data_IF_315091921602
#
_entry.id   IF_315091921602
#
_cell.length_a   1.000
_cell.length_b   1.000
_cell.length_c   1.000
_cell.angle_alpha   90.00
_cell.angle_beta   90.00
_cell.angle_gamma   90.00
#
_symmetry.space_group_name_H-M   'P 1'
#
loop_
_entity.id
_entity.type
_entity.pdbx_description
1 polymer ?
#
# COMPACT_ATOMS: atom_id res chain seq x y z
N UNK A 1 -29.02 21.61 33.44
CA UNK A 1 -29.83 20.60 32.34
C UNK A 1 -29.13 20.35 31.27
N UNK A 2 -28.76 19.18 30.48
CA UNK A 2 -27.81 18.57 29.77
C UNK A 2 -28.85 18.74 28.48
N UNK A 3 -27.86 19.03 27.29
CA UNK A 3 -27.78 18.29 25.60
C UNK A 3 -27.68 19.36 24.62
N UNK A 4 -26.04 19.17 23.97
CA UNK A 4 -25.87 20.43 22.98
C UNK A 4 -25.10 19.14 22.17
N UNK A 5 -24.48 18.36 22.35
CA UNK A 5 -22.97 17.08 21.75
C UNK A 5 -23.75 15.72 21.19
N UNK A 6 -24.89 15.53 20.37
CA UNK A 6 -25.10 14.09 19.74
C UNK A 6 -25.20 14.12 18.75
N UNK A 7 -24.79 15.38 17.58
CA UNK A 7 -24.90 15.47 16.28
C UNK A 7 -23.23 14.73 15.32
N UNK A 8 -22.18 15.02 15.69
CA UNK A 8 -21.20 15.06 15.01
C UNK A 8 -20.57 13.80 15.28
N UNK A 9 -20.45 12.98 16.41
CA UNK A 9 -20.11 11.41 16.03
C UNK A 9 -20.47 10.40 15.58
N UNK A 10 -21.74 10.80 14.97
CA UNK A 10 -22.46 9.53 13.96
C UNK A 10 -21.52 9.86 13.00
N UNK A 11 -21.39 10.98 12.03
CA UNK A 11 -21.02 11.08 10.77
C UNK A 11 -19.41 10.52 10.96
N UNK A 12 -18.60 10.76 11.79
CA UNK A 12 -17.02 10.31 11.49
C UNK A 12 -16.78 8.41 11.47
N UNK A 13 -17.84 8.13 12.38
CA UNK A 13 -18.00 6.46 12.47
C UNK A 13 -18.65 6.12 10.89
N UNK A 14 -19.39 6.47 10.50
CA UNK A 14 -20.31 5.98 9.71
C UNK A 14 -19.30 5.69 8.21
N UNK A 15 -18.34 7.03 8.11
CA UNK A 15 -17.28 6.95 7.30
C UNK A 15 -16.34 6.12 7.23
N UNK A 16 -15.73 6.25 8.09
CA UNK A 16 -14.76 4.92 8.68
C UNK A 16 -14.91 3.38 8.29
N UNK A 17 -16.05 2.95 8.68
CA UNK A 17 -16.85 1.86 8.01
C UNK A 17 -16.83 1.84 7.14
N UNK A 18 -17.26 2.56 6.29
CA UNK A 18 -17.63 2.47 4.74
C UNK A 18 -16.42 2.30 3.64
N UNK A 19 -15.38 2.97 4.41
CA UNK A 19 -13.81 2.92 4.00
C UNK A 19 -13.24 1.37 4.57
N UNK A 20 -13.20 0.92 5.63
CA UNK A 20 -13.08 -0.76 5.92
C UNK A 20 -13.99 -1.59 5.34
N UNK A 21 -15.22 -1.57 4.73
CA UNK A 21 -15.80 -2.34 3.89
C UNK A 21 -15.72 -2.50 2.84
N UNK A 22 -15.60 -1.41 1.69
CA UNK A 22 -14.98 -0.68 0.53
C UNK A 22 -13.91 -1.38 0.02
N UNK A 23 -13.01 -1.12 1.43
CA UNK A 23 -11.47 -1.95 0.73
C UNK A 23 -11.25 -2.96 1.35
N UNK A 24 -12.44 -3.80 1.80
CA UNK A 24 -11.97 -5.47 2.34
C UNK A 24 -12.55 -5.86 0.81
N UNK A 25 -13.51 -5.20 -0.06
CA UNK A 25 -14.23 -6.01 -0.96
C UNK A 25 -13.00 -5.94 -2.38
N UNK A 26 -12.67 -4.62 -2.09
CA UNK A 26 -11.65 -4.48 -3.39
C UNK A 26 -10.12 -5.19 -3.18
N UNK A 27 -9.63 -5.30 -1.86
CA UNK A 27 -7.88 -5.57 -1.31
C UNK A 27 -8.20 -7.15 -1.33
N UNK A 28 -9.11 -8.11 -1.48
CA UNK A 28 -9.54 -9.62 -1.84
C UNK A 28 -9.66 -10.04 -3.12
N UNK A 29 -9.74 -9.13 -4.22
CA UNK A 29 -9.84 -9.30 -5.44
C UNK A 29 -8.49 -9.13 -6.23
N UNK A 30 -7.20 -8.94 -5.19
CA UNK A 30 -6.03 -9.28 -5.95
C UNK A 30 -5.40 -10.53 -6.45
N UNK A 31 -6.11 -11.50 -6.04
CA UNK A 31 -5.42 -12.63 -6.78
C UNK A 31 -5.98 -13.07 -8.53
N UNK A 32 -6.67 -12.61 -8.92
CA UNK A 32 -6.49 -12.05 -10.16
C UNK A 32 -6.11 -10.82 -11.06
N UNK A 33 -5.81 -9.77 -10.81
CA UNK A 33 -5.58 -8.36 -10.91
C UNK A 33 -4.48 -8.83 -12.49
N UNK A 34 -4.27 -9.23 -13.66
CA UNK A 34 -3.32 -9.01 -14.96
C UNK A 34 -2.13 -7.66 -15.17
N UNK A 35 -2.45 -6.35 -14.60
CA UNK A 35 -1.99 -5.22 -15.18
C UNK A 35 -2.33 -4.31 -13.87
N UNK A 36 -1.58 -4.57 -12.61
CA UNK A 36 -1.15 -3.46 -11.49
C UNK A 36 0.44 -2.54 -11.84
N UNK A 37 -0.51 -1.35 -11.83
CA UNK A 37 1.08 -0.30 -11.84
C UNK A 37 1.90 -0.22 -10.58
N UNK A 38 2.86 -0.01 -10.15
CA UNK A 38 3.76 0.17 -9.28
C UNK A 38 3.04 0.97 -8.21
N UNK A 39 2.48 2.02 -8.75
CA UNK A 39 1.50 3.21 -7.63
C UNK A 39 0.56 1.98 -6.94
N UNK A 40 -0.05 1.84 -7.71
CA UNK A 40 -0.94 0.71 -7.55
C UNK A 40 -0.96 -0.28 -6.21
N UNK A 41 0.50 -0.84 -6.33
CA UNK A 41 0.43 -2.16 -5.73
C UNK A 41 1.43 -1.10 -4.52
N UNK A 42 2.12 -0.32 -4.05
CA UNK A 42 2.64 0.87 -3.36
C UNK A 42 1.36 1.26 -2.77
N UNK A 43 0.07 1.65 -2.82
CA UNK A 43 -1.00 1.72 -2.20
C UNK A 43 -1.35 0.37 -1.72
N UNK A 44 -2.05 -0.41 -2.34
CA UNK A 44 -2.16 -2.04 -1.92
C UNK A 44 -1.22 -2.59 -0.36
N UNK A 45 0.13 -2.57 -0.67
CA UNK A 45 1.24 -2.50 0.68
C UNK A 45 1.03 -1.74 1.63
N UNK A 46 0.73 -0.28 1.59
CA UNK A 46 0.61 0.55 2.85
C UNK A 46 -0.63 0.21 3.67
N UNK A 47 -1.91 -0.06 2.87
CA UNK A 47 -3.12 0.09 3.35
C UNK A 47 -3.36 -1.58 3.79
N UNK A 48 -2.71 -2.39 3.69
CA UNK A 48 -3.25 -3.59 3.57
C UNK A 48 -2.91 -3.91 5.28
N UNK A 49 -4.18 -4.81 5.86
CA UNK A 49 -3.72 -4.92 7.31
C UNK A 49 -2.63 -5.42 8.01
N UNK A 50 -1.84 -6.65 7.20
CA UNK A 50 -0.87 -7.32 7.83
C UNK A 50 -0.23 -6.78 7.86
N UNK A 51 0.74 -5.53 6.98
CA UNK A 51 1.54 -4.74 6.43
C UNK A 51 2.37 -4.77 8.00
N UNK A 52 3.77 -4.46 7.90
CA UNK A 52 4.52 -4.27 8.62
C UNK A 52 5.17 -3.43 8.73
N UNK A 53 5.03 -1.82 9.27
CA UNK A 53 6.14 -0.59 8.91
C UNK A 53 6.60 -0.50 9.93
N UNK A 54 7.91 0.44 9.41
CA UNK A 54 9.13 0.80 10.35
C UNK A 54 9.31 2.51 9.62
N UNK A 55 9.27 3.35 10.90
CA UNK A 55 9.85 4.87 9.87
C UNK A 55 11.29 4.91 10.91
N UNK A 56 11.73 6.36 10.02
CA UNK A 56 13.00 6.43 10.33
C UNK A 56 13.20 7.18 10.06
N UNK A 57 13.82 8.25 10.93
CA UNK A 57 14.36 9.64 10.29
C UNK A 57 16.07 10.03 10.35
N UNK A 58 16.20 9.94 8.92
CA UNK A 58 17.80 10.14 8.62
C UNK A 58 18.02 11.89 7.95
N UNK A 59 18.91 12.10 8.04
CA UNK A 59 18.94 13.66 7.97
C UNK A 59 18.27 14.58 7.50
N UNK A 60 17.19 14.70 8.52
CA UNK A 60 16.06 15.49 8.57
C UNK A 60 14.60 14.92 7.26
N UNK A 61 14.85 13.94 6.82
CA UNK A 61 14.03 13.51 6.08
C UNK A 61 13.22 12.14 6.80
N UNK A 62 11.87 11.90 7.14
CA UNK A 62 11.67 11.00 7.11
C UNK A 62 11.37 9.73 5.80
N UNK A 63 11.98 8.77 6.15
CA UNK A 63 11.43 7.14 5.40
C UNK A 63 10.18 6.42 6.13
N UNK A 64 9.56 5.95 5.70
CA UNK A 64 8.64 4.86 5.97
C UNK A 64 9.11 3.23 5.12
N UNK A 65 9.47 2.40 5.70
CA UNK A 65 9.53 0.69 5.30
C UNK A 65 8.79 -0.15 5.44
N UNK A 66 8.07 -0.57 4.37
CA UNK A 66 6.97 -1.40 4.40
C UNK A 66 7.42 -2.75 4.02
N UNK A 67 6.90 -3.95 5.16
CA UNK A 67 7.25 -5.21 4.01
C UNK A 67 6.02 -6.03 4.92
N UNK A 68 4.91 -6.44 3.48
CA UNK A 68 3.75 -7.67 3.27
C UNK A 68 4.07 -8.84 3.00
N UNK A 69 3.86 -9.80 3.38
CA UNK A 69 3.45 -11.73 3.03
C UNK A 69 2.27 -11.50 2.85
N UNK A 70 2.09 -12.59 1.93
CA UNK A 70 0.85 -13.22 1.74
C UNK A 70 0.87 -14.16 0.67
N UNK A 71 0.26 -14.96 0.85
CA UNK A 71 -0.15 -16.57 -0.11
C UNK A 71 1.47 -16.81 -1.23
N UNK A 72 2.19 -16.23 -0.58
CA UNK A 72 3.26 -16.49 -1.07
C UNK A 72 4.43 -15.41 -1.67
N UNK A 73 3.59 -14.86 -1.58
CA UNK A 73 4.00 -13.25 -2.13
C UNK A 73 5.25 -12.66 -1.05
N UNK A 74 5.99 -11.88 -1.29
CA UNK A 74 6.76 -11.32 -0.28
C UNK A 74 7.06 -9.61 -1.15
N UNK A 75 6.28 -8.77 -0.32
CA UNK A 75 7.01 -7.50 -1.00
C UNK A 75 7.72 -6.57 0.28
N UNK A 76 8.21 -5.69 -0.54
CA UNK A 76 8.99 -4.63 0.01
C UNK A 76 8.88 -3.29 -0.39
N UNK A 77 8.54 -2.29 0.40
CA UNK A 77 8.55 -0.87 -0.39
C UNK A 77 9.11 -0.04 0.68
N UNK A 78 10.02 0.99 0.16
CA UNK A 78 10.63 2.30 0.62
C UNK A 78 9.75 3.31 0.55
N UNK A 79 8.98 4.21 0.85
CA UNK A 79 8.91 5.62 0.79
C UNK A 79 9.57 6.75 1.32
N UNK A 80 9.68 8.10 1.14
CA UNK A 80 10.14 9.44 1.75
C UNK A 80 8.51 10.08 1.67
N UNK A 81 8.36 11.35 2.19
CA UNK A 81 7.22 11.97 1.86
C UNK A 81 6.50 12.68 0.97
N UNK A 82 7.68 12.50 -0.31
CA UNK A 82 7.07 12.80 -1.33
C UNK A 82 6.98 11.79 -2.26
N UNK A 83 7.94 10.63 -2.79
CA UNK A 83 7.17 9.48 -3.52
C UNK A 83 7.68 8.21 -2.65
N UNK A 84 7.19 6.84 -3.68
CA UNK A 84 7.43 5.92 -3.58
C UNK A 84 9.59 5.79 -3.65
N UNK A 85 10.27 5.36 -3.19
CA UNK A 85 11.96 5.74 -3.77
C UNK A 85 12.20 3.68 -4.25
N UNK A 86 11.35 2.92 -3.56
CA UNK A 86 11.73 1.72 -4.35
C UNK A 86 10.43 0.71 -3.69
N UNK A 87 10.39 -0.45 -4.89
CA UNK A 87 9.70 -1.74 -4.59
C UNK A 87 9.68 -2.46 -5.43
N UNK A 88 9.82 -3.63 -4.58
CA UNK A 88 10.38 -5.22 -4.94
C UNK A 88 9.12 -5.90 -4.17
N UNK A 89 8.64 -6.58 -5.05
CA UNK A 89 7.82 -7.91 -5.17
C UNK A 89 8.30 -9.51 -5.67
N UNK A 90 7.79 -10.31 -4.61
CA UNK A 90 8.77 -11.96 -5.68
C UNK A 90 7.28 -12.89 -4.91
N UNK A 91 7.41 -13.71 -6.15
CA UNK A 91 6.42 -14.75 -5.59
C UNK A 91 6.88 -16.02 -5.31
N UNK A 92 7.56 -17.05 -4.40
CA UNK A 92 7.78 -18.23 -4.46
C UNK A 92 9.41 -18.12 -4.83
N UNK A 93 9.74 -17.11 -3.94
CA UNK A 93 11.19 -16.58 -4.51
C UNK A 93 11.69 -15.90 -5.64
N UNK A 94 10.58 -15.90 -6.83
CA UNK A 94 11.04 -15.28 -7.46
C UNK A 94 10.77 -13.90 -8.07
N UNK A 95 11.55 -12.74 -8.67
CA UNK A 95 11.89 -11.63 -8.45
C UNK A 95 10.34 -11.32 -9.48
N UNK A 96 8.98 -11.06 -9.15
CA UNK A 96 7.93 -10.21 -10.05
C UNK A 96 8.04 -9.07 -10.47
N UNK A 97 8.08 -7.96 -9.85
CA UNK A 97 8.51 -6.35 -9.70
C UNK A 97 10.00 -5.70 -9.02
N UNK A 98 10.31 -5.22 -9.74
CA UNK A 98 11.41 -4.94 -9.41
C UNK A 98 11.34 -3.14 -9.64
N UNK A 99 11.27 -1.92 -8.74
CA UNK A 99 10.87 -0.57 -9.29
C UNK A 99 12.07 -0.11 -8.43
N UNK A 100 13.08 1.11 -9.03
CA UNK A 100 13.59 1.80 -7.96
C UNK A 100 13.68 3.54 -8.64
N UNK A 101 12.99 4.38 -7.91
CA UNK A 101 12.77 5.97 -8.10
C UNK A 101 14.03 6.49 -9.31
N UNK A 102 15.01 6.28 -9.19
CA UNK A 102 16.46 6.96 -9.47
C UNK A 102 16.69 6.45 -11.23
N UNK A 103 15.94 5.51 -11.34
CA UNK A 103 16.42 4.47 -12.73
C UNK A 103 15.01 4.34 -13.29
N UNK A 104 13.70 4.41 -12.86
CA UNK A 104 12.70 3.32 -13.30
C UNK A 104 11.46 3.66 -13.25
N UNK A 105 11.59 5.75 -12.77
CA UNK A 105 10.49 6.44 -12.83
C UNK A 105 9.48 6.39 -13.65
N UNK A 106 9.62 6.47 -15.12
CA UNK A 106 8.85 6.50 -15.89
C UNK A 106 7.87 4.86 -16.22
N UNK A 107 8.32 4.36 -14.93
CA UNK A 107 7.40 3.29 -14.98
C UNK A 107 6.50 3.13 -14.05
N UNK A 108 6.58 3.84 -13.24
CA UNK A 108 5.76 4.39 -11.98
C UNK A 108 4.43 4.12 -12.27
N UNK A 109 3.53 4.25 -13.42
CA UNK A 109 1.99 4.32 -13.90
C UNK A 109 1.85 3.21 -15.07
N UNK A 110 3.02 1.88 -15.24
CA UNK A 110 3.31 1.32 -16.25
C UNK A 110 2.47 -0.09 -16.01
N UNK A 111 1.98 -0.76 -16.57
CA UNK A 111 1.17 -2.25 -15.66
C UNK A 111 2.41 -3.17 -15.65
N UNK A 112 2.63 -3.39 -14.56
CA UNK A 112 3.12 -4.75 -13.88
C UNK A 112 2.48 -5.82 -14.79
N UNK A 113 3.74 -6.79 -15.61
CA UNK A 113 3.27 -7.83 -15.74
C UNK A 113 3.85 -9.02 -14.94
N UNK A 114 2.76 -9.77 -14.19
CA UNK A 114 2.96 -11.27 -13.12
C UNK A 114 3.43 -12.17 -14.26
N UNK A 115 4.30 -12.89 -13.71
CA UNK A 115 4.76 -13.99 -14.59
C UNK A 115 3.52 -15.30 -14.10
N UNK A 116 2.57 -15.44 -15.15
CA UNK A 116 1.65 -16.49 -15.04
C UNK A 116 2.45 -18.01 -14.59
#
# INVERSE_FOLDING_TARGET
MKRHSKKIKHKAKTTLNKIKTNIKETLFDIADIPATSVQQLADFIQHHPDTKVTKKQMLGISYAFYSLETEGYHYYLETNKSKILLLDGYYENKKMVSYRSYRDYHQLNTPIKFPN
#
